data_IF_480036936662
#
_entry.id   IF_480036936662
#
_cell.length_a   1.000
_cell.length_b   1.000
_cell.length_c   1.000
_cell.angle_alpha   90.00
_cell.angle_beta   90.00
_cell.angle_gamma   90.00
#
_symmetry.space_group_name_H-M   'P 1'
#
loop_
_entity.id
_entity.type
_entity.pdbx_description
1 polymer ?
#
# COMPACT_ATOMS: atom_id res chain seq x y z
N UNK A 1 12.67 1.58 19.62
CA UNK A 1 12.36 0.37 19.79
C UNK A 1 12.06 -0.15 18.18
N UNK A 2 12.38 -1.19 17.73
CA UNK A 2 12.48 -1.92 16.81
C UNK A 2 10.58 -2.07 16.11
N UNK A 3 10.40 -1.80 15.27
CA UNK A 3 8.97 -2.11 14.96
C UNK A 3 8.47 -3.40 13.77
N UNK A 4 9.54 -3.20 13.01
CA UNK A 4 9.39 -4.22 12.55
C UNK A 4 10.26 -5.65 12.82
N UNK A 5 9.90 -6.67 12.43
CA UNK A 5 11.30 -7.90 12.31
C UNK A 5 11.91 -8.04 12.06
N UNK A 6 13.75 -8.67 12.62
CA UNK A 6 14.48 -8.55 12.36
C UNK A 6 14.67 -9.24 10.81
N UNK A 7 13.45 -9.47 10.27
CA UNK A 7 13.62 -9.99 8.94
C UNK A 7 12.97 -8.65 7.79
N UNK A 8 12.49 -7.95 8.02
CA UNK A 8 11.63 -6.65 7.23
C UNK A 8 12.08 -5.28 7.45
N UNK A 9 12.08 -4.59 6.68
CA UNK A 9 12.12 -3.13 6.96
C UNK A 9 11.52 -2.24 5.92
N UNK A 10 11.13 -1.37 6.31
CA UNK A 10 10.77 -0.06 5.44
C UNK A 10 11.69 0.81 5.35
N UNK A 11 11.85 1.15 3.74
CA UNK A 11 12.66 2.29 3.49
C UNK A 11 11.46 3.01 2.47
N UNK A 12 11.98 4.55 2.35
CA UNK A 12 11.06 5.22 1.99
C UNK A 12 11.33 4.49 -0.19
N UNK A 13 9.89 5.03 -0.45
CA UNK A 13 10.19 4.81 -2.08
C UNK A 13 10.81 5.68 -2.87
N UNK A 14 11.24 5.02 -4.32
CA UNK A 14 11.99 6.25 -4.42
C UNK A 14 11.75 6.41 -6.45
N UNK A 15 12.80 7.15 -6.85
CA UNK A 15 12.74 6.71 -8.30
C UNK A 15 12.78 5.76 -8.88
N UNK A 16 14.01 5.45 -8.26
CA UNK A 16 14.94 3.61 -8.36
C UNK A 16 13.77 2.94 -8.21
N UNK A 17 12.79 2.34 -8.04
CA UNK A 17 11.45 1.67 -7.56
C UNK A 17 10.36 1.93 -8.73
N UNK A 18 10.44 2.09 -9.50
CA UNK A 18 9.40 2.63 -10.34
C UNK A 18 9.38 1.24 -11.28
N UNK A 19 10.11 0.65 -11.56
CA UNK A 19 10.26 -0.93 -12.15
C UNK A 19 9.56 -1.58 -11.30
N UNK A 20 10.19 -2.31 -9.94
CA UNK A 20 9.31 -2.96 -9.17
C UNK A 20 8.22 -2.54 -8.97
N UNK A 21 7.64 -1.38 -8.92
CA UNK A 21 6.37 -0.83 -8.83
C UNK A 21 5.37 -1.53 -10.26
N UNK A 22 5.80 -1.57 -11.11
CA UNK A 22 5.57 -1.92 -12.30
C UNK A 22 5.44 -3.94 -12.38
N UNK A 23 5.88 -4.17 -11.71
CA UNK A 23 6.56 -5.62 -11.81
C UNK A 23 4.99 -6.18 -10.73
N UNK A 24 5.29 -5.59 -9.45
CA UNK A 24 4.18 -5.97 -8.73
C UNK A 24 2.74 -6.07 -8.55
N UNK A 25 2.28 -4.64 -9.77
CA UNK A 25 1.43 -4.31 -9.78
C UNK A 25 0.89 -5.21 -11.38
N UNK A 26 1.40 -5.99 -12.20
CA UNK A 26 1.80 -6.00 -13.01
C UNK A 26 1.14 -8.21 -13.08
N UNK A 27 1.46 -8.88 -11.37
CA UNK A 27 1.14 -9.72 -11.29
C UNK A 27 -0.42 -9.91 -10.86
N UNK A 28 -0.86 -11.14 -11.52
CA UNK A 28 -2.42 -11.47 -12.17
C UNK A 28 -3.38 -11.35 -10.57
N UNK A 29 -2.73 -11.97 -9.68
CA UNK A 29 -3.10 -12.33 -8.26
C UNK A 29 -3.32 -10.39 -7.75
N UNK A 30 -2.68 -10.09 -7.84
CA UNK A 30 -2.54 -8.78 -7.36
C UNK A 30 -3.63 -7.75 -8.22
N UNK A 31 -3.58 -7.65 -9.67
CA UNK A 31 -4.41 -7.15 -10.13
C UNK A 31 -5.79 -6.92 -10.84
N UNK A 32 -5.97 -8.35 -10.63
CA UNK A 32 -7.67 -8.47 -10.51
C UNK A 32 -8.55 -7.29 -9.10
N UNK A 33 -7.91 -7.09 -8.39
CA UNK A 33 -8.36 -6.77 -7.28
C UNK A 33 -8.01 -4.56 -7.64
N UNK A 34 -7.36 -4.21 -8.55
CA UNK A 34 -6.95 -3.10 -8.95
C UNK A 34 -7.99 -2.55 -9.70
N UNK A 35 -8.95 -1.21 -9.19
CA UNK A 35 -9.86 -0.51 -10.45
C UNK A 35 -9.03 0.08 -11.57
N UNK A 36 -7.37 0.45 -11.33
CA UNK A 36 -6.51 0.62 -12.28
C UNK A 36 -5.66 0.68 -12.21
N UNK A 37 -5.51 -0.64 -13.14
CA UNK A 37 -3.74 -1.80 -12.96
C UNK A 37 -2.77 -0.93 -13.81
N UNK A 38 -1.43 -1.21 -13.32
CA UNK A 38 -0.39 -0.49 -14.04
C UNK A 38 0.05 -1.06 -15.53
N UNK A 39 -0.35 -0.94 -16.28
CA UNK A 39 -0.13 -1.81 -17.43
C UNK A 39 1.03 -1.46 -17.99
N UNK A 40 1.68 -0.25 -17.62
CA UNK A 40 3.18 0.04 -18.67
C UNK A 40 3.69 0.80 -17.69
N UNK A 41 4.99 0.36 -18.15
CA UNK A 41 6.31 1.24 -17.20
C UNK A 41 6.32 2.86 -16.89
N UNK A 42 5.37 3.65 -18.10
CA UNK A 42 5.10 4.88 -18.39
C UNK A 42 3.40 4.69 -16.90
N UNK A 43 2.66 3.83 -17.09
CA UNK A 43 1.52 3.42 -15.77
C UNK A 43 2.19 4.13 -14.23
N UNK A 44 3.31 2.70 -14.42
CA UNK A 44 4.37 3.31 -12.96
C UNK A 44 4.60 4.43 -12.93
N UNK A 45 5.57 4.95 -14.07
CA UNK A 45 6.04 6.03 -13.11
C UNK A 45 4.93 7.22 -13.26
N UNK A 46 3.90 6.88 -13.45
CA UNK A 46 2.84 8.21 -13.23
C UNK A 46 2.38 8.30 -12.07
N UNK A 47 1.72 6.88 -11.42
CA UNK A 47 2.09 6.28 -10.26
C UNK A 47 2.64 7.25 -9.15
N UNK A 48 4.13 6.64 -9.87
CA UNK A 48 4.92 7.36 -8.44
C UNK A 48 5.32 8.75 -8.36
N UNK A 49 5.16 9.36 -9.56
CA UNK A 49 5.05 10.91 -9.50
C UNK A 49 3.90 11.24 -8.75
N UNK A 50 2.50 10.86 -8.50
CA UNK A 50 1.32 11.03 -8.20
C UNK A 50 1.93 11.30 -7.01
N UNK A 51 2.31 9.70 -6.07
CA UNK A 51 2.46 9.53 -4.82
C UNK A 51 3.59 10.32 -4.32
N UNK A 52 4.32 10.81 -5.03
CA UNK A 52 5.33 11.70 -4.69
C UNK A 52 5.71 13.31 -4.17
N UNK A 53 4.42 13.48 -5.42
CA UNK A 53 3.75 14.91 -5.37
C UNK A 53 2.58 15.88 -4.84
N UNK A 54 2.87 17.03 -4.76
CA UNK A 54 1.83 17.15 -4.48
C UNK A 54 0.44 17.46 -5.97
N UNK A 55 -0.63 16.97 -5.39
CA UNK A 55 -1.71 16.85 -6.66
C UNK A 55 -2.60 17.99 -6.57
N UNK A 56 -2.78 18.27 -5.79
CA UNK A 56 -3.98 19.34 -5.74
C UNK A 56 -4.04 20.14 -4.29
N UNK A 57 -4.62 21.42 -4.46
CA UNK A 57 -4.44 22.36 -3.16
C UNK A 57 -4.92 21.73 -2.01
N UNK A 58 -3.68 21.86 -0.97
CA UNK A 58 -3.82 21.35 0.85
C UNK A 58 -3.68 19.66 0.35
N UNK A 59 -2.98 19.43 -0.70
CA UNK A 59 -2.63 17.86 -0.45
C UNK A 59 -1.32 18.05 -0.44
N UNK A 60 -0.56 16.39 0.37
CA UNK A 60 0.52 16.52 0.82
C UNK A 60 1.19 15.79 -0.01
N UNK A 61 2.72 15.51 -0.17
CA UNK A 61 3.40 13.83 -1.04
C UNK A 61 2.78 12.49 -0.48
N UNK A 62 2.87 11.59 -0.94
CA UNK A 62 2.59 10.61 -0.41
C UNK A 62 3.19 10.29 1.21
N UNK A 63 3.14 8.87 1.06
CA UNK A 63 4.36 8.39 2.29
C UNK A 63 4.09 7.16 2.09
N UNK A 64 5.09 6.50 0.90
CA UNK A 64 4.80 5.40 0.47
C UNK A 64 6.16 4.53 1.02
N UNK A 65 6.61 3.65 1.03
CA UNK A 65 7.41 2.82 1.80
C UNK A 65 7.78 0.99 0.94
N UNK A 66 8.66 1.43 0.51
CA UNK A 66 8.71 -0.55 -0.32
C UNK A 66 9.32 -1.11 1.05
N UNK A 67 8.77 -2.26 1.14
CA UNK A 67 9.07 -3.32 2.43
C UNK A 67 10.23 -4.54 1.70
N UNK A 68 11.44 -4.41 2.40
CA UNK A 68 12.59 -5.12 1.90
C UNK A 68 12.66 -5.95 2.92
N UNK A 69 13.15 -7.10 2.59
CA UNK A 69 13.78 -8.19 3.66
C UNK A 69 14.87 -7.63 3.77
N UNK A 70 15.82 -8.65 4.91
CA UNK A 70 17.18 -8.38 5.46
C UNK A 70 17.86 -8.61 4.39
N UNK A 71 18.09 -9.20 3.01
CA UNK A 71 18.61 -9.32 2.34
C UNK A 71 18.76 -8.32 0.93
N UNK A 72 17.97 -7.22 1.35
CA UNK A 72 17.72 -5.70 0.50
C UNK A 72 16.67 -6.40 -0.66
N UNK A 73 15.92 -7.39 -0.47
CA UNK A 73 14.71 -7.57 -1.81
C UNK A 73 13.80 -6.81 -0.94
N UNK A 74 13.41 -6.17 -2.40
CA UNK A 74 12.04 -5.62 -2.28
C UNK A 74 11.23 -6.75 -2.60
N UNK A 75 9.90 -6.89 -1.93
CA UNK A 75 8.83 -7.55 -1.87
C UNK A 75 7.47 -6.96 -1.92
N UNK A 76 7.54 -6.02 -1.49
CA UNK A 76 5.65 -5.28 -1.62
C UNK A 76 6.02 -3.51 -1.02
N UNK A 77 5.06 -3.01 -1.11
CA UNK A 77 4.75 -1.77 -0.64
C UNK A 77 3.59 -1.43 1.06
N UNK A 78 3.99 -0.32 1.65
CA UNK A 78 3.01 0.32 2.41
C UNK A 78 2.93 1.43 2.05
N UNK A 79 1.51 2.23 2.53
CA UNK A 79 1.58 3.54 2.63
C UNK A 79 0.74 4.28 2.74
N UNK A 80 0.33 5.98 2.80
CA UNK A 80 -0.46 7.17 2.32
C UNK A 80 0.14 7.21 0.52
N UNK A 81 -0.98 7.09 0.04
CA UNK A 81 -0.86 7.35 -1.74
C UNK A 81 -1.62 8.92 -1.50
N UNK A 82 -2.52 8.96 -0.76
CA UNK A 82 -2.57 10.15 -0.98
C UNK A 82 -3.67 11.02 -0.18
N UNK A 83 -3.09 12.29 0.53
CA UNK A 83 -2.71 13.13 1.80
C UNK A 83 -3.65 14.41 1.76
N UNK A 84 -4.72 14.28 2.09
CA UNK A 84 -5.35 15.87 1.70
C UNK A 84 -6.10 16.06 3.22
N UNK A 85 -5.26 17.17 4.27
CA UNK A 85 -5.62 17.69 5.42
C UNK A 85 -5.46 16.59 6.64
N UNK A 86 -6.63 15.87 7.24
CA UNK A 86 -6.59 15.17 8.43
C UNK A 86 -6.94 13.88 7.77
N UNK A 87 -7.15 13.58 6.47
CA UNK A 87 -7.67 12.47 5.59
C UNK A 87 -6.20 11.84 4.74
N UNK A 88 -6.14 10.68 4.93
CA UNK A 88 -4.91 10.04 3.99
C UNK A 88 -5.63 8.07 3.78
N UNK A 89 -5.38 7.89 2.53
CA UNK A 89 -5.77 6.93 1.71
C UNK A 89 -4.32 6.04 1.79
N UNK A 90 -5.11 4.63 2.44
CA UNK A 90 -3.62 3.79 2.67
C UNK A 90 -3.40 2.72 1.53
N UNK A 91 -2.41 2.53 0.86
CA UNK A 91 -2.14 1.71 -0.09
C UNK A 91 -1.52 0.71 0.35
N UNK A 92 -1.23 -0.89 0.03
CA UNK A 92 -0.38 -2.07 0.50
C UNK A 92 -0.39 -3.09 -0.52
N UNK A 93 0.71 -3.80 -0.76
CA UNK A 93 0.44 -4.99 -1.97
C UNK A 93 1.50 -5.49 -1.36
N UNK A 94 2.09 -6.85 -1.50
CA UNK A 94 3.14 -7.97 -0.83
C UNK A 94 3.08 -9.19 -1.99
N UNK A 95 4.11 -8.72 -2.92
CA UNK A 95 4.52 -10.39 -3.66
C UNK A 95 3.95 -11.44 -3.14
N UNK A 96 2.90 -12.18 -4.34
CA UNK A 96 2.49 -13.45 -3.83
C UNK A 96 3.09 -14.78 -3.19
N UNK A 97 4.41 -14.70 -3.42
CA UNK A 97 5.46 -15.59 -2.57
C UNK A 97 5.56 -15.42 -1.36
N UNK A 98 5.14 -13.69 -0.80
CA UNK A 98 4.87 -13.88 0.46
C UNK A 98 4.07 -13.86 1.40
N UNK A 99 2.75 -14.03 0.72
CA UNK A 99 1.45 -14.46 0.93
C UNK A 99 1.48 -15.44 2.08
N UNK A 100 0.08 -15.02 2.97
CA UNK A 100 -0.18 -16.23 4.27
C UNK A 100 0.77 -16.63 5.07
N UNK A 101 1.64 -15.36 5.46
CA UNK A 101 2.72 -15.37 6.48
C UNK A 101 3.17 -14.32 7.60
N UNK A 102 1.35 -13.61 7.75
CA UNK A 102 1.51 -12.81 8.40
C UNK A 102 2.31 -11.41 8.05
N UNK A 103 3.04 -11.41 7.31
CA UNK A 103 4.10 -10.45 6.92
C UNK A 103 2.99 -9.07 6.85
N UNK A 104 2.07 -9.18 6.11
CA UNK A 104 1.41 -7.56 5.92
C UNK A 104 0.85 -7.55 6.99
N UNK A 105 0.20 -8.13 7.78
CA UNK A 105 -0.73 -7.88 9.03
C UNK A 105 0.95 -7.12 9.99
N UNK A 106 2.09 -7.48 10.20
CA UNK A 106 2.63 -7.15 11.17
C UNK A 106 3.05 -5.91 10.52
N UNK A 107 3.05 -5.53 9.14
CA UNK A 107 3.64 -4.49 9.00
C UNK A 107 2.58 -3.30 8.83
N UNK A 108 1.52 -3.74 8.53
CA UNK A 108 0.54 -2.83 8.80
C UNK A 108 0.28 -2.12 10.15
N UNK A 109 0.53 -3.16 11.14
CA UNK A 109 0.51 -2.98 12.60
C UNK A 109 1.36 -1.73 13.01
N UNK A 110 2.14 -2.36 12.57
CA UNK A 110 3.33 -1.09 12.51
C UNK A 110 3.44 -0.20 12.33
N UNK A 111 2.98 -0.09 11.12
CA UNK A 111 2.50 1.48 9.87
C UNK A 111 1.56 1.98 10.73
N UNK A 112 0.67 1.59 10.92
CA UNK A 112 -0.80 1.84 11.52
C UNK A 112 -0.43 2.86 13.11
N UNK A 113 0.41 1.97 13.64
CA UNK A 113 1.03 2.77 15.19
C UNK A 113 1.45 4.03 15.24
N UNK A 114 1.87 4.50 14.13
CA UNK A 114 2.29 5.95 13.92
C UNK A 114 1.31 6.57 13.30
N UNK A 115 0.66 6.08 12.05
CA UNK A 115 -0.28 7.47 11.12
C UNK A 115 -1.61 7.81 11.80
N UNK A 116 -1.87 6.57 12.35
CA UNK A 116 -3.48 6.71 13.15
C UNK A 116 -3.27 8.08 14.16
N UNK A 117 -1.99 8.32 14.84
CA UNK A 117 -1.49 9.49 15.50
C UNK A 117 -1.22 10.38 14.83
N UNK A 118 -1.70 10.71 13.30
CA UNK A 118 -1.36 11.85 12.65
C UNK A 118 -1.96 12.12 11.41
N UNK A 119 -2.66 11.37 11.04
CA UNK A 119 -4.16 11.61 10.52
C UNK A 119 -5.37 11.17 11.24
N UNK A 120 -6.43 11.87 11.49
CA UNK A 120 -7.69 11.77 11.56
C UNK A 120 -8.09 10.62 11.36
N UNK A 121 -8.53 10.49 9.86
CA UNK A 121 -9.06 9.43 9.07
C UNK A 121 -8.18 8.80 8.25
N UNK A 122 -8.02 7.74 8.36
CA UNK A 122 -7.46 6.69 7.56
C UNK A 122 -8.45 5.89 6.68
N UNK A 123 -8.33 5.79 5.64
CA UNK A 123 -9.24 5.13 4.62
C UNK A 123 -8.76 4.06 3.71
N UNK A 124 -9.53 2.76 3.33
CA UNK A 124 -8.42 2.16 2.56
C UNK A 124 -9.88 1.54 1.61
N UNK A 125 -9.38 2.36 0.39
CA UNK A 125 -10.81 1.39 -0.88
C UNK A 125 -10.62 0.20 -1.08
N UNK A 126 -11.09 -0.63 -0.96
CA UNK A 126 -11.03 -2.33 -1.25
C UNK A 126 -11.95 -2.54 -2.27
N UNK A 127 -11.84 -3.58 -3.03
CA UNK A 127 -13.21 -3.95 -3.45
C UNK A 127 -14.26 -5.32 -3.27
N UNK A 128 -15.20 -4.87 -2.83
CA UNK A 128 -16.12 -5.88 -2.32
C UNK A 128 -16.05 -7.50 -2.61
N UNK A 129 -14.98 -7.85 -3.85
CA UNK A 129 -15.26 -9.25 -3.82
C UNK A 129 -13.68 -9.56 -3.30
N UNK A 130 -12.24 -8.95 -2.75
CA UNK A 130 -11.63 -8.82 -2.39
C UNK A 130 -11.50 -9.47 -0.81
N UNK A 131 -11.71 -10.72 -0.89
CA UNK A 131 -11.53 -11.29 0.36
C UNK A 131 -10.73 -11.74 0.86
N UNK A 132 -9.37 -12.03 0.73
CA UNK A 132 -7.83 -11.58 1.16
C UNK A 132 -8.06 -10.41 2.03
N UNK A 133 -8.79 -9.55 0.98
CA UNK A 133 -7.72 -7.72 1.57
C UNK A 133 -8.91 -7.50 2.59
N UNK A 134 -10.05 -8.03 3.19
CA UNK A 134 -10.82 -7.65 4.09
C UNK A 134 -10.66 -8.31 5.26
N UNK A 135 -10.45 -9.72 4.97
CA UNK A 135 -9.59 -10.92 6.14
C UNK A 135 -8.54 -9.96 7.12
N UNK A 136 -7.56 -9.60 6.20
CA UNK A 136 -6.51 -9.14 6.63
C UNK A 136 -6.66 -8.26 7.43
N UNK A 137 -7.80 -7.08 6.97
CA UNK A 137 -7.84 -5.51 7.44
C UNK A 137 -8.72 -5.92 8.93
N UNK A 138 -9.50 -7.06 8.77
CA UNK A 138 -10.41 -7.74 10.64
C UNK A 138 -9.67 -8.36 11.42
N UNK A 139 -8.24 -8.48 10.74
CA UNK A 139 -7.44 -8.39 11.80
C UNK A 139 -6.45 -7.94 12.62
N UNK A 140 -6.25 -6.67 11.79
CA UNK A 140 -5.61 -5.46 12.40
C UNK A 140 -6.03 -5.03 13.81
N UNK A 141 -5.12 -4.21 14.54
CA UNK A 141 -5.17 -4.22 16.12
C UNK A 141 -5.92 -2.35 15.80
N UNK A 142 -5.76 -1.98 14.77
CA UNK A 142 -6.09 -0.49 14.50
C UNK A 142 -7.59 -0.37 13.70
N UNK A 143 -8.98 0.28 13.84
CA UNK A 143 -9.85 0.75 12.99
C UNK A 143 -10.12 1.43 11.82
N UNK A 144 -10.05 1.18 10.80
CA UNK A 144 -10.13 1.92 9.78
C UNK A 144 -11.51 1.94 9.02
N UNK A 145 -11.81 3.32 8.30
CA UNK A 145 -12.55 3.13 7.61
C UNK A 145 -12.33 2.64 5.93
N UNK A 146 -13.21 1.44 6.13
CA UNK A 146 -13.50 0.56 4.38
C UNK A 146 -14.42 1.18 3.75
N UNK A 147 -13.44 1.59 2.39
CA UNK A 147 -14.58 1.96 1.34
C UNK A 147 -14.61 0.58 0.55
N UNK A 148 -15.92 0.46 0.45
CA UNK A 148 -16.22 -1.15 -0.80
C UNK A 148 -16.11 -0.57 -2.15
N UNK A 149 -15.70 -1.01 -3.09
CA UNK A 149 -15.68 -0.31 -4.20
C UNK A 149 -16.39 -1.82 -5.07
N UNK A 150 -17.76 -1.63 -5.74
CA UNK A 150 -18.00 -2.67 -6.50
C UNK A 150 -17.18 -3.23 -7.32
N UNK A 151 -17.35 -4.44 -7.90
CA UNK A 151 -16.67 -5.37 -8.61
C UNK A 151 -17.23 -4.78 -10.07
N UNK A 152 -16.12 -4.89 -10.90
CA UNK A 152 -16.69 -4.97 -12.19
C UNK A 152 -17.29 -6.20 -13.15
N UNK A 153 -18.24 -6.31 -14.00
CA UNK A 153 -18.85 -7.03 -14.71
C UNK A 153 -18.46 -7.58 -15.66
N UNK A 154 -17.60 -6.61 -16.41
CA UNK A 154 -17.29 -6.95 -17.86
C UNK A 154 -15.37 -7.35 -17.94
#
# INVERSE_FOLDING_TARGET
RQFMTPLYSLRKISEEDILFLFELYHCPEITKYMSHPLQTIKDAKDYYDFISGVNEEGSEPGKVYVIQTSNNESIGIVGLDYILGPTAYLTFALKTEYWHKGIMQTVLNDFLSKYTKLYKNIIVRVKEDNAPALKLLSKLSYSLQIELLKSSNY
#
